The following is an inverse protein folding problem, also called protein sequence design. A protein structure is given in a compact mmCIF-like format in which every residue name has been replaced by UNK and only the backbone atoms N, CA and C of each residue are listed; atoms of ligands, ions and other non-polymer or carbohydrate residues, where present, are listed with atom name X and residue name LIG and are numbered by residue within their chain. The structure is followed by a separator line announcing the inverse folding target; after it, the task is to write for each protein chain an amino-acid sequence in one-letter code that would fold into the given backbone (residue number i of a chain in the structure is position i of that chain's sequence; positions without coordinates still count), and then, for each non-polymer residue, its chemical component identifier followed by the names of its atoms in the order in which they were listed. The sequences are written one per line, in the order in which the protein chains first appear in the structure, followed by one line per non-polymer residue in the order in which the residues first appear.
data_IF_847795319868
#
_entry.id   IF_847795319868
#
_cell.length_a   1.000
_cell.length_b   1.000
_cell.length_c   1.000
_cell.angle_alpha   90.00
_cell.angle_beta   90.00
_cell.angle_gamma   90.00
#
_symmetry.space_group_name_H-M   'P 1'
#
loop_
_entity.id
_entity.type
_entity.pdbx_description
1 polymer ?
#
# COMPACT_ATOMS: atom_id res chain seq x y z
N UNK A 1 -5.16 4.29 6.41
CA UNK A 1 -4.38 3.68 7.16
C UNK A 1 -2.82 3.25 7.01
N UNK A 2 -2.71 2.23 5.38
CA UNK A 2 -1.22 2.01 5.08
C UNK A 2 -0.63 2.82 4.81
N UNK A 3 -1.39 3.79 3.83
CA UNK A 3 -0.52 4.84 3.13
C UNK A 3 -0.18 5.76 4.19
N UNK A 4 -1.01 6.35 5.43
CA UNK A 4 -1.05 7.15 6.41
C UNK A 4 0.52 6.65 7.33
N UNK A 5 0.54 5.38 7.87
CA UNK A 5 1.23 5.00 8.25
C UNK A 5 2.75 5.12 7.44
N UNK A 6 3.18 5.07 6.11
CA UNK A 6 4.00 4.71 5.11
C UNK A 6 4.33 6.70 5.15
N UNK A 7 3.19 7.54 4.72
CA UNK A 7 3.13 9.03 4.69
C UNK A 7 4.01 9.63 6.24
N UNK A 8 3.62 9.47 7.35
CA UNK A 8 4.00 9.58 8.87
C UNK A 8 5.65 8.85 9.11
N UNK A 9 5.81 7.77 8.63
CA UNK A 9 7.39 7.00 8.86
C UNK A 9 8.13 8.21 8.15
N UNK A 10 7.85 8.37 6.60
CA UNK A 10 8.59 9.16 5.64
C UNK A 10 8.65 10.64 6.19
N UNK A 11 8.09 10.94 6.86
CA UNK A 11 7.88 13.07 6.87
C UNK A 11 7.14 13.42 6.25
N UNK A 12 6.41 12.77 5.58
CA UNK A 12 5.52 13.63 4.24
C UNK A 12 4.08 13.80 4.92
N UNK A 13 3.72 14.71 4.37
CA UNK A 13 2.08 14.50 4.15
C UNK A 13 1.54 14.36 3.06
N UNK A 14 0.38 13.60 2.83
CA UNK A 14 -0.22 12.94 1.56
C UNK A 14 -1.61 13.72 1.76
N UNK A 15 -2.36 14.23 0.88
CA UNK A 15 -3.48 14.46 0.66
C UNK A 15 -4.25 13.18 0.77
N UNK A 16 -4.99 12.39 1.56
CA UNK A 16 -6.09 11.46 0.88
C UNK A 16 -7.59 11.94 0.53
N UNK A 17 -7.73 11.45 -0.63
CA UNK A 17 -9.28 12.04 -1.25
C UNK A 17 -10.15 10.66 -1.23
N UNK A 18 -10.69 10.91 -0.92
CA UNK A 18 -11.86 9.50 -0.93
C UNK A 18 -13.16 9.60 -2.24
N UNK A 19 -13.12 7.88 -3.12
CA UNK A 19 -14.09 8.22 -3.88
C UNK A 19 -14.28 7.01 -4.49
N UNK A 20 -15.49 6.45 -5.09
CA UNK A 20 -16.09 5.39 -5.55
C UNK A 20 -14.94 4.77 -5.97
N UNK A 21 -14.96 3.41 -6.25
CA UNK A 21 -14.22 1.85 -6.76
C UNK A 21 -14.28 2.29 -8.14
N UNK A 22 -15.13 2.86 -8.88
CA UNK A 22 -15.26 2.77 -10.20
C UNK A 22 -14.15 4.05 -10.62
N UNK A 23 -14.35 5.31 -10.12
CA UNK A 23 -13.37 6.42 -10.48
C UNK A 23 -11.89 6.34 -9.69
N UNK A 24 -11.51 5.28 -8.56
CA UNK A 24 -10.39 5.37 -8.19
C UNK A 24 -9.49 4.41 -8.63
N UNK A 25 -9.58 4.61 -10.01
CA UNK A 25 -8.51 3.66 -10.91
C UNK A 25 -7.35 3.92 -10.65
N UNK A 26 -6.35 4.87 -10.24
CA UNK A 26 -5.30 4.80 -9.41
C UNK A 26 -5.00 4.11 -8.42
N UNK A 27 -6.20 3.66 -7.96
CA UNK A 27 -6.14 3.02 -6.45
C UNK A 27 -5.80 1.35 -6.89
N UNK A 28 -5.77 0.99 -7.89
CA UNK A 28 -6.61 -0.08 -8.13
C UNK A 28 -5.08 -1.66 -8.21
N UNK A 29 -3.87 -0.82 -8.86
CA UNK A 29 -3.08 -1.80 -8.49
C UNK A 29 -2.37 -2.02 -6.74
N UNK A 30 -2.71 -1.16 -5.89
CA UNK A 30 -2.43 -1.38 -4.32
C UNK A 30 -3.74 -1.81 -4.39
N UNK A 31 -4.74 -2.12 -4.28
CA UNK A 31 -5.82 -3.62 -4.22
C UNK A 31 -5.12 -5.19 -3.80
N UNK A 32 -4.32 -5.39 -4.95
CA UNK A 32 -3.65 -6.34 -5.35
C UNK A 32 -4.82 -7.57 -5.18
N UNK A 33 -5.91 -7.28 -5.42
CA UNK A 33 -7.35 -8.46 -5.14
C UNK A 33 -8.42 -7.71 -6.40
N UNK A 34 -9.20 -8.86 -6.74
CA UNK A 34 -10.31 -7.83 -7.35
C UNK A 34 -11.41 -7.50 -6.97
N UNK A 35 -11.31 -7.45 -5.68
CA UNK A 35 -12.21 -6.33 -5.15
C UNK A 35 -12.08 -5.59 -4.17
N UNK A 36 -12.64 -4.74 -3.76
CA UNK A 36 -12.65 -3.66 -2.61
C UNK A 36 -12.68 -3.46 -1.57
N UNK A 37 -13.42 -5.25 -1.16
CA UNK A 37 -13.67 -5.77 0.42
C UNK A 37 -12.33 -6.53 1.05
N UNK A 38 -12.66 -5.96 2.19
CA UNK A 38 -11.58 -6.66 3.38
C UNK A 38 -11.65 -8.02 3.42
N UNK A 39 -10.47 -8.76 3.49
CA UNK A 39 -10.44 -10.30 3.59
C UNK A 39 -10.09 -10.30 5.23
N UNK A 40 -11.14 -11.07 6.12
CA UNK A 40 -10.24 -11.40 7.30
C UNK A 40 -10.01 -13.59 6.82
N UNK A 41 -9.25 -13.59 7.72
CA UNK A 41 -8.73 -15.16 7.77
C UNK A 41 -8.36 -15.43 9.17
N UNK A 42 -9.33 -16.88 9.63
CA UNK A 42 -9.01 -17.33 10.64
C UNK A 42 -7.53 -17.82 10.70
N UNK A 43 -6.69 -17.34 11.89
CA UNK A 43 -5.00 -18.01 11.98
C UNK A 43 -5.04 -18.64 13.36
N UNK A 44 -6.48 -18.93 13.67
CA UNK A 44 -6.76 -20.03 14.69
C UNK A 44 -5.45 -21.39 14.92
N UNK A 45 -5.43 -22.47 13.88
CA UNK A 45 -4.60 -23.36 13.68
C UNK A 45 -3.17 -23.02 13.72
N UNK A 46 -2.74 -21.63 13.00
CA UNK A 46 -1.02 -21.28 13.24
C UNK A 46 -0.94 -20.86 14.26
N UNK A 47 -1.68 -20.22 15.45
CA UNK A 47 -1.32 -19.56 16.38
C UNK A 47 -1.35 -21.02 16.97
N UNK A 48 -2.42 -21.94 17.57
CA UNK A 48 -2.49 -22.84 18.47
C UNK A 48 -1.54 -24.33 18.44
N UNK A 49 -1.68 -24.63 16.77
CA UNK A 49 -0.29 -25.53 16.51
C UNK A 49 0.93 -25.48 15.95
N UNK A 50 1.11 -24.29 15.48
CA UNK A 50 2.60 -23.92 15.00
C UNK A 50 3.30 -23.14 15.49
N UNK A 51 2.46 -22.58 17.07
CA UNK A 51 3.02 -20.85 17.66
C UNK A 51 3.48 -19.86 17.01
N UNK A 52 2.35 -19.44 16.05
CA UNK A 52 2.80 -18.54 15.18
C UNK A 52 2.33 -17.14 16.28
N UNK A 53 3.16 -16.50 16.40
CA UNK A 53 2.50 -14.87 16.92
C UNK A 53 3.41 -13.91 15.67
N UNK A 54 3.42 -12.53 15.96
CA UNK A 54 3.99 -11.40 15.15
C UNK A 54 4.83 -11.06 15.83
N UNK A 55 6.13 -11.09 15.80
CA UNK A 55 6.97 -10.66 16.37
C UNK A 55 7.47 -9.14 16.20
N UNK A 56 6.97 -8.66 15.08
CA UNK A 56 6.68 -6.83 15.09
C UNK A 56 5.12 -6.76 14.44
N UNK A 57 5.08 -6.03 15.55
CA UNK A 57 3.34 -5.41 15.02
C UNK A 57 2.99 -5.02 13.50
N UNK A 58 2.12 -5.48 12.93
CA UNK A 58 2.39 -4.80 11.56
C UNK A 58 2.37 -3.21 11.07
N UNK A 59 1.49 -2.68 12.15
CA UNK A 59 2.47 -1.18 11.67
C UNK A 59 3.54 -1.03 11.45
N UNK A 60 4.14 -1.52 12.66
CA UNK A 60 5.60 -1.45 12.72
C UNK A 60 6.46 -1.65 11.39
N UNK A 61 5.61 -2.85 10.82
CA UNK A 61 6.55 -4.02 9.97
C UNK A 61 6.52 -3.06 8.87
N UNK A 62 5.00 -2.32 8.35
CA UNK A 62 4.92 -1.18 7.17
C UNK A 62 5.72 -0.15 7.12
N UNK A 63 6.21 0.66 8.33
CA UNK A 63 6.86 1.96 8.20
C UNK A 63 8.01 1.21 8.47
N UNK A 64 8.68 -0.14 9.06
CA UNK A 64 9.95 -0.31 8.93
C UNK A 64 10.29 -0.71 7.49
N UNK A 65 9.49 -0.96 6.29
CA UNK A 65 10.03 -1.55 5.35
C UNK A 65 10.13 -0.42 4.51
N UNK A 66 9.07 0.80 4.54
CA UNK A 66 9.00 1.65 3.63
C UNK A 66 10.17 2.68 4.37
N UNK A 67 10.83 3.53 5.44
CA UNK A 67 12.13 3.82 5.21
C UNK A 67 13.55 2.57 4.90
N UNK A 68 13.46 1.40 5.08
CA UNK A 68 14.22 0.60 4.39
C UNK A 68 14.22 0.90 2.46
N UNK A 69 13.16 0.94 1.99
CA UNK A 69 12.65 1.50 0.58
C UNK A 69 13.39 1.96 0.19
N UNK A 70 13.50 3.49 0.94
CA UNK A 70 13.95 4.64 0.90
C UNK A 70 15.42 4.39 0.94
N UNK A 71 16.15 4.04 1.93
CA UNK A 71 17.36 3.63 2.30
C UNK A 71 18.18 2.88 1.25
N UNK A 72 17.17 2.08 0.43
CA UNK A 72 17.45 1.53 -0.50
C UNK A 72 16.72 1.15 -2.21
N UNK A 73 17.21 2.06 -2.21
CA UNK A 73 16.40 2.39 -3.91
C UNK A 73 16.24 1.51 -4.86
N UNK A 74 15.07 1.31 -5.64
CA UNK A 74 15.34 -0.03 -6.74
C UNK A 74 15.79 0.96 -7.72
N UNK A 75 16.86 -0.13 -8.52
CA UNK A 75 17.46 0.28 -9.45
C UNK A 75 16.52 1.11 -10.65
N UNK A 76 16.60 2.32 -11.49
CA UNK A 76 15.53 2.63 -12.00
C UNK A 76 15.27 2.02 -13.44
N UNK A 77 14.04 1.40 -14.09
CA UNK A 77 14.02 0.35 -14.73
C UNK A 77 14.28 -1.00 -14.64
N UNK A 78 14.08 -1.13 -13.46
CA UNK A 78 14.25 -2.63 -12.63
C UNK A 78 12.59 -3.44 -12.91
N UNK A 79 12.66 -5.19 -13.09
CA UNK A 79 11.55 -5.36 -12.84
C UNK A 79 10.32 -5.16 -11.79
N UNK A 80 10.72 -5.09 -10.95
CA UNK A 80 10.79 -4.77 -9.87
C UNK A 80 9.64 -3.17 -9.76
N UNK A 81 9.51 -2.14 -10.60
CA UNK A 81 9.22 -1.17 -10.69
C UNK A 81 7.72 -1.29 -11.89
N UNK A 82 7.95 -2.24 -12.19
CA UNK A 82 6.74 -2.25 -13.18
C UNK A 82 5.78 -3.60 -12.63
N UNK A 83 6.09 -4.56 -11.28
CA UNK A 83 5.38 -6.03 -11.25
C UNK A 83 4.11 -4.71 -10.18
N UNK A 84 3.84 -3.56 -9.80
CA UNK A 84 2.85 -3.18 -9.45
C UNK A 84 1.41 -2.45 -10.78
N UNK A 85 2.33 -2.32 -11.67
CA UNK A 85 1.67 -2.07 -12.50
C UNK A 85 0.89 -0.58 -12.72
N UNK A 86 1.06 0.16 -11.92
CA UNK A 86 0.87 1.67 -11.36
C UNK A 86 1.94 2.47 -12.59
N UNK A 87 1.41 3.31 -13.87
CA UNK A 87 1.78 4.24 -14.91
C UNK A 87 3.20 5.34 -13.97
N UNK A 88 2.66 5.77 -12.72
CA UNK A 88 2.86 7.07 -11.85
C UNK A 88 2.64 8.22 -12.57
N UNK A 89 1.29 8.22 -13.30
CA UNK A 89 0.56 9.49 -13.18
C UNK A 89 -0.41 10.18 -13.12
N UNK A 90 0.86 11.10 -12.51
CA UNK A 90 0.24 12.26 -11.21
C UNK A 90 -0.89 13.05 -11.58
N UNK A 91 -0.21 13.70 -13.03
CA UNK A 91 -1.19 14.39 -13.60
C UNK A 91 -2.92 14.20 -14.05
N UNK A 92 -2.59 13.14 -14.33
CA UNK A 92 -4.21 12.25 -14.67
C UNK A 92 -4.79 12.16 -13.54
N UNK A 93 -3.52 11.79 -12.06
CA UNK A 93 -4.53 11.65 -10.94
C UNK A 93 -5.54 13.29 -10.40
N UNK A 94 -4.48 14.29 -10.53
CA UNK A 94 -4.88 15.73 -10.23
C UNK A 94 -6.16 16.29 -10.86
N UNK A 95 -6.22 15.60 -12.42
CA UNK A 95 -7.28 16.31 -12.94
C UNK A 95 -8.31 15.29 -12.91
N UNK A 96 -8.14 13.93 -12.22
CA UNK A 96 -9.46 13.14 -11.98
C UNK A 96 -9.70 13.56 -10.25
N UNK A 97 -8.65 14.05 -9.47
CA UNK A 97 -9.78 15.15 -8.31
C UNK A 97 -10.09 16.59 -8.44
N UNK A 98 -9.68 17.15 -9.43
CA UNK A 98 -10.13 18.23 -10.12
C UNK A 98 -11.69 18.29 -10.51
N UNK A 99 -11.96 16.78 -11.34
CA UNK A 99 -13.06 16.75 -11.68
C UNK A 99 -13.61 16.22 -11.45
N UNK A 100 -13.59 15.58 -10.19
CA UNK A 100 -14.75 14.53 -8.96
C UNK A 100 -15.18 15.30 -8.22
#
# INVERSE_FOLDING_TARGET
QVIEIIASELGAELEIVSMPFELAVPARPLLAQPSPTHRVLDTSLLQTRLGYRDLVPAREAVARTARWLVENPIAPGAPEEYVLTDPFDYAAEDQLISSW
#
